data_IF_347308629144
#
_entry.id   IF_347308629144
#
_cell.length_a   1.000
_cell.length_b   1.000
_cell.length_c   1.000
_cell.angle_alpha   90.00
_cell.angle_beta   90.00
_cell.angle_gamma   90.00
#
_symmetry.space_group_name_H-M   'P 1'
#
loop_
_entity.id
_entity.type
_entity.pdbx_description
1 polymer ?
#
# COMPACT_ATOMS: atom_id res chain seq x y z
N UNK A 1 -2.40 25.48 -14.45
CA UNK A 1 -2.61 25.40 -12.80
C UNK A 1 -2.07 24.37 -12.27
N UNK A 2 -1.53 24.62 -10.95
CA UNK A 2 -1.03 23.42 -10.32
C UNK A 2 -1.96 22.30 -9.80
N UNK A 3 -0.89 20.86 -9.41
CA UNK A 3 -1.80 19.62 -8.83
C UNK A 3 -2.71 20.64 -7.81
N UNK A 4 -2.44 21.31 -6.92
CA UNK A 4 -3.62 21.35 -5.44
C UNK A 4 -4.47 22.71 -5.82
N UNK A 5 -4.22 23.23 -6.94
CA UNK A 5 -5.28 24.37 -7.46
C UNK A 5 -6.42 23.19 -7.59
N UNK A 6 -6.36 22.58 -8.68
CA UNK A 6 -7.31 21.74 -9.03
C UNK A 6 -7.78 20.89 -8.58
N UNK A 7 -7.17 20.47 -7.41
CA UNK A 7 -7.88 19.76 -6.06
C UNK A 7 -8.94 20.84 -5.83
N UNK A 8 -7.98 21.56 -5.13
CA UNK A 8 -9.06 22.60 -4.30
C UNK A 8 -11.01 22.81 -5.51
N UNK A 9 -9.98 23.13 -6.66
CA UNK A 9 -11.43 23.65 -7.11
C UNK A 9 -12.28 22.25 -7.55
N UNK A 10 -11.90 21.16 -8.28
CA UNK A 10 -12.62 19.98 -7.32
C UNK A 10 -13.18 19.61 -6.17
N UNK A 11 -12.76 19.78 -5.30
CA UNK A 11 -13.64 19.89 -3.90
C UNK A 11 -14.84 21.22 -3.69
N UNK A 12 -14.05 22.67 -4.32
CA UNK A 12 -15.50 23.08 -4.22
C UNK A 12 -16.81 22.72 -5.06
N UNK A 13 -16.84 22.25 -6.27
CA UNK A 13 -17.43 22.07 -7.04
C UNK A 13 -18.35 20.60 -6.50
N UNK A 14 -17.16 19.84 -6.10
CA UNK A 14 -18.47 18.56 -4.76
C UNK A 14 -19.40 19.12 -3.51
N UNK A 15 -18.48 19.90 -3.06
CA UNK A 15 -19.35 21.01 -1.65
C UNK A 15 -20.05 21.56 -2.31
N UNK A 16 -20.73 21.95 -3.95
CA UNK A 16 -21.85 22.47 -4.49
C UNK A 16 -22.88 21.88 -4.45
N UNK A 17 -22.24 19.95 -5.19
CA UNK A 17 -22.94 19.22 -5.47
C UNK A 17 -23.73 18.62 -4.25
N UNK A 18 -22.91 18.47 -3.44
CA UNK A 18 -23.52 17.83 -1.93
C UNK A 18 -24.57 18.73 -1.32
N UNK A 19 -24.79 19.91 -1.81
CA UNK A 19 -25.48 20.88 -0.67
C UNK A 19 -26.91 20.48 -1.29
N UNK A 20 -27.36 20.64 -2.76
CA UNK A 20 -28.54 20.28 -3.21
C UNK A 20 -28.57 18.72 -3.99
N UNK A 21 -27.47 18.03 -4.09
CA UNK A 21 -27.62 16.59 -4.92
C UNK A 21 -27.63 17.54 -5.90
N UNK A 22 -27.51 18.14 -6.88
CA UNK A 22 -27.89 18.94 -8.01
C UNK A 22 -26.66 18.24 -9.27
N UNK A 23 -26.60 18.17 -10.49
CA UNK A 23 -26.53 17.73 -11.44
C UNK A 23 -24.91 17.34 -11.34
N UNK A 24 -24.33 16.06 -11.38
CA UNK A 24 -22.49 15.92 -11.33
C UNK A 24 -21.97 16.20 -12.61
N UNK A 25 -22.48 16.81 -13.99
CA UNK A 25 -21.80 16.63 -14.90
C UNK A 25 -21.03 17.38 -15.14
N UNK A 26 -21.46 18.83 -14.38
CA UNK A 26 -20.47 20.35 -14.16
C UNK A 26 -19.02 19.95 -13.23
N UNK A 27 -18.69 18.79 -12.52
CA UNK A 27 -17.95 18.02 -11.60
C UNK A 27 -16.82 17.36 -13.11
N UNK A 28 -17.74 16.70 -13.64
CA UNK A 28 -17.23 15.53 -14.27
C UNK A 28 -16.37 16.36 -15.81
N UNK A 29 -17.33 17.05 -16.38
CA UNK A 29 -16.57 18.39 -17.50
C UNK A 29 -14.90 18.71 -17.06
N UNK A 30 -15.14 19.35 -16.00
CA UNK A 30 -14.31 19.86 -15.12
C UNK A 30 -13.27 18.88 -15.15
N UNK A 31 -13.39 17.45 -14.45
CA UNK A 31 -12.34 17.00 -14.05
C UNK A 31 -11.58 16.25 -15.43
N UNK A 32 -12.85 15.94 -16.75
CA UNK A 32 -12.34 15.53 -18.12
C UNK A 32 -11.47 16.27 -18.90
N UNK A 33 -11.44 17.54 -18.21
CA UNK A 33 -10.58 19.12 -18.67
C UNK A 33 -9.00 18.30 -18.43
N UNK A 34 -9.03 17.85 -16.98
CA UNK A 34 -7.68 17.57 -16.66
C UNK A 34 -6.91 16.50 -17.19
N UNK A 35 -6.24 16.35 -18.65
CA UNK A 35 -5.72 15.48 -18.97
C UNK A 35 -5.13 14.70 -18.20
N UNK A 36 -4.84 13.15 -18.24
CA UNK A 36 -3.95 12.47 -17.33
C UNK A 36 -2.75 12.46 -17.45
N UNK A 37 -2.34 12.47 -18.71
CA UNK A 37 -0.98 12.77 -19.27
C UNK A 37 -0.32 13.81 -19.17
N UNK A 38 -1.31 15.25 -19.06
CA UNK A 38 -0.79 16.16 -18.43
C UNK A 38 -0.50 16.24 -16.55
N UNK A 39 -1.04 15.53 -15.81
CA UNK A 39 -0.85 15.48 -14.68
C UNK A 39 0.20 14.43 -14.11
N UNK A 40 0.56 13.23 -15.00
CA UNK A 40 1.63 12.24 -14.45
C UNK A 40 2.28 11.87 -15.75
N UNK A 41 3.23 12.61 -16.01
CA UNK A 41 4.36 12.46 -17.37
C UNK A 41 5.50 11.45 -17.14
N UNK A 42 5.77 10.77 -16.16
CA UNK A 42 6.33 10.02 -16.27
C UNK A 42 6.18 8.68 -17.08
N UNK A 43 7.10 7.54 -17.03
CA UNK A 43 6.70 6.44 -17.59
C UNK A 43 6.28 5.57 -16.35
N UNK A 44 5.23 5.11 -16.32
CA UNK A 44 4.42 4.24 -15.34
C UNK A 44 4.49 2.95 -15.34
N UNK A 45 5.33 2.44 -16.47
CA UNK A 45 6.01 0.71 -16.69
C UNK A 45 7.05 0.33 -16.12
N UNK A 46 7.82 0.90 -15.52
CA UNK A 46 8.90 0.80 -14.32
C UNK A 46 8.80 0.94 -12.58
N UNK A 47 9.01 -0.11 -12.57
CA UNK A 47 8.70 0.06 -10.82
C UNK A 47 10.15 -0.36 -9.94
N UNK A 48 10.32 0.23 -9.17
CA UNK A 48 11.45 -0.09 -8.03
C UNK A 48 10.85 -1.52 -6.98
N UNK A 49 11.34 -2.54 -7.69
CA UNK A 49 11.12 -3.95 -7.16
C UNK A 49 12.00 -4.22 -5.43
N UNK A 50 13.14 -2.80 -4.91
CA UNK A 50 13.63 -3.10 -3.87
C UNK A 50 13.97 -1.58 -3.55
N UNK A 51 14.54 -1.61 -1.70
CA UNK A 51 14.77 -0.70 -1.65
C UNK A 51 15.12 0.44 -2.20
N UNK A 52 14.15 1.53 -2.26
CA UNK A 52 15.82 2.92 -2.62
C UNK A 52 16.35 3.37 -1.94
N UNK A 53 17.61 4.31 -2.48
CA UNK A 53 18.55 4.51 -1.69
C UNK A 53 18.21 5.31 -0.28
N UNK A 54 16.66 6.67 -0.53
CA UNK A 54 16.64 7.43 0.44
C UNK A 54 15.29 6.96 1.38
N UNK A 55 15.36 5.73 1.36
CA UNK A 55 14.12 5.40 2.03
C UNK A 55 14.58 4.66 3.15
N UNK A 56 13.54 4.63 4.32
CA UNK A 56 13.97 4.30 5.41
C UNK A 56 13.20 2.69 5.73
N UNK A 57 13.80 1.57 6.50
CA UNK A 57 12.92 0.60 6.54
C UNK A 57 11.88 0.74 7.49
N UNK A 58 10.35 0.66 7.95
CA UNK A 58 9.42 0.88 8.84
C UNK A 58 9.73 -0.71 9.65
N UNK A 59 9.92 -0.75 10.94
CA UNK A 59 10.20 -1.80 11.28
C UNK A 59 8.81 -1.83 12.16
N UNK A 60 7.93 -1.16 12.62
CA UNK A 60 6.81 -1.24 13.06
C UNK A 60 5.43 -1.70 12.02
N UNK A 61 5.79 -1.07 11.32
CA UNK A 61 4.94 -1.93 9.71
C UNK A 61 5.24 -3.10 9.92
N UNK A 62 6.47 -3.56 10.04
CA UNK A 62 6.71 -4.83 9.36
C UNK A 62 6.67 -6.13 10.58
N UNK A 63 6.04 -5.36 11.80
CA UNK A 63 5.59 -6.45 12.28
C UNK A 63 4.17 -6.93 11.90
N UNK A 64 2.79 -5.99 11.26
CA UNK A 64 1.93 -5.90 10.80
C UNK A 64 1.52 -6.90 9.59
N UNK A 65 2.88 -6.81 8.99
CA UNK A 65 2.95 -7.66 7.63
C UNK A 65 2.34 -9.19 7.72
N UNK A 66 1.69 -9.78 7.17
CA UNK A 66 0.96 -11.22 7.29
C UNK A 66 2.07 -12.16 6.99
N UNK A 67 1.73 -13.35 7.67
CA UNK A 67 3.09 -13.79 7.80
C UNK A 67 3.62 -14.36 6.22
N UNK A 68 2.77 -14.39 5.56
CA UNK A 68 2.86 -15.31 4.20
C UNK A 68 3.76 -14.16 3.46
N UNK A 69 4.22 -13.01 3.59
CA UNK A 69 4.96 -11.79 3.48
C UNK A 69 6.25 -12.01 3.84
N UNK A 70 6.39 -12.17 5.01
CA UNK A 70 7.38 -11.95 5.84
C UNK A 70 8.92 -12.19 5.31
N UNK A 71 8.98 -12.99 4.72
CA UNK A 71 9.98 -14.07 4.37
C UNK A 71 10.57 -13.41 2.84
N UNK A 72 9.74 -12.62 2.23
CA UNK A 72 10.37 -12.41 0.69
C UNK A 72 10.31 -10.83 0.96
N UNK A 73 9.44 -10.04 1.43
CA UNK A 73 8.80 -8.77 1.22
C UNK A 73 9.64 -8.16 2.49
N UNK A 74 9.35 -6.54 2.82
CA UNK A 74 9.57 -5.61 3.99
C UNK A 74 8.83 -4.44 3.32
N UNK A 75 8.54 -3.48 4.74
CA UNK A 75 8.02 -2.18 4.98
C UNK A 75 8.98 -1.47 4.76
N UNK A 76 8.64 0.05 4.18
CA UNK A 76 9.72 0.93 3.93
C UNK A 76 8.57 2.18 4.40
N UNK A 77 9.63 3.33 5.05
CA UNK A 77 8.61 4.70 5.13
C UNK A 77 8.30 5.53 4.10
N UNK A 78 6.66 6.28 4.11
CA UNK A 78 6.08 6.59 3.45
C UNK A 78 6.01 8.01 4.66
N UNK A 79 6.05 9.05 4.17
CA UNK A 79 5.90 10.39 5.26
C UNK A 79 4.47 10.03 5.73
N UNK A 80 3.74 10.29 7.13
CA UNK A 80 3.14 10.08 8.12
C UNK A 80 2.31 11.41 8.10
N UNK A 81 1.72 11.61 6.90
CA UNK A 81 0.78 12.69 6.23
C UNK A 81 -0.76 12.10 5.55
N UNK A 82 -1.53 12.43 5.38
CA UNK A 82 -2.43 11.73 4.48
C UNK A 82 -2.36 11.48 3.43
N UNK A 83 -1.02 12.23 2.66
CA UNK A 83 -0.56 11.30 0.97
C UNK A 83 0.12 9.99 0.98
N UNK A 84 0.62 9.57 2.61
CA UNK A 84 0.54 7.99 2.59
C UNK A 84 0.11 7.11 1.48
N UNK A 85 -0.61 6.89 1.01
CA UNK A 85 -1.31 6.55 0.20
C UNK A 85 -0.48 6.55 -1.49
N UNK A 86 -0.47 7.71 -1.28
CA UNK A 86 0.61 8.49 -2.82
C UNK A 86 2.05 8.27 -2.56
N UNK A 87 2.32 8.54 -1.50
CA UNK A 87 3.75 8.49 -1.18
C UNK A 87 4.50 7.14 -1.10
N UNK A 88 3.52 6.24 -0.90
CA UNK A 88 3.79 4.38 -0.78
C UNK A 88 3.52 4.33 -2.46
N UNK A 89 2.90 4.74 -2.84
CA UNK A 89 3.35 4.46 -5.01
C UNK A 89 4.23 5.21 -5.43
N UNK A 90 4.03 6.40 -4.93
CA UNK A 90 5.36 7.23 -5.69
C UNK A 90 6.98 6.79 -5.49
N UNK A 91 7.01 6.53 -4.16
CA UNK A 91 8.27 5.61 -3.70
C UNK A 91 8.38 4.31 -4.83
N UNK A 92 7.51 3.51 -4.70
CA UNK A 92 7.54 2.50 -5.58
C UNK A 92 7.73 2.84 -7.25
N UNK A 93 7.56 4.05 -7.72
CA UNK A 93 7.65 4.06 -9.31
C UNK A 93 8.72 5.30 -9.56
N UNK A 94 8.89 5.73 -8.19
CA UNK A 94 10.13 6.59 -8.56
C UNK A 94 11.23 7.14 -7.77
N UNK A 95 11.14 6.09 -6.61
CA UNK A 95 12.14 6.21 -5.79
C UNK A 95 11.96 7.61 -4.43
N UNK A 96 10.77 8.48 -4.65
CA UNK A 96 10.84 9.28 -3.57
C UNK A 96 9.27 9.73 -3.41
N UNK A 97 9.23 10.92 -3.16
CA UNK A 97 7.31 10.99 -2.76
C UNK A 97 7.00 12.28 -3.84
N UNK A 98 7.73 12.58 -4.67
CA UNK A 98 7.65 13.75 -5.36
C UNK A 98 6.13 13.99 -6.39
N UNK A 99 6.07 12.66 -6.86
CA UNK A 99 4.43 12.51 -7.92
C UNK A 99 3.16 12.61 -6.85
N UNK A 100 3.14 12.36 -5.35
CA UNK A 100 2.06 12.02 -4.72
C UNK A 100 0.97 13.12 -4.83
N UNK A 101 1.21 14.26 -4.66
CA UNK A 101 0.15 14.78 -4.91
C UNK A 101 -0.66 15.50 -6.52
N UNK A 102 0.44 15.20 -7.21
CA UNK A 102 -0.31 14.48 -9.14
C UNK A 102 -1.03 13.23 -9.05
N UNK A 103 -0.60 11.90 -7.87
CA UNK A 103 -1.24 11.09 -8.37
C UNK A 103 -2.75 10.92 -7.41
N UNK A 104 -2.71 12.17 -6.23
CA UNK A 104 -4.09 12.33 -6.03
C UNK A 104 -4.73 13.14 -6.94
N UNK A 105 -4.48 14.14 -7.54
CA UNK A 105 -5.49 14.73 -8.34
C UNK A 105 -5.85 13.63 -9.61
N UNK A 106 -4.93 12.85 -9.97
CA UNK A 106 -5.14 11.53 -11.08
C UNK A 106 -6.24 10.52 -10.52
N UNK A 107 -6.04 10.01 -9.47
CA UNK A 107 -6.79 9.53 -8.37
C UNK A 107 -8.32 10.31 -8.45
N UNK A 108 -8.66 11.13 -8.01
CA UNK A 108 -9.50 12.04 -8.17
C UNK A 108 -10.36 12.21 -9.47
N UNK A 109 -10.08 12.76 -10.01
CA UNK A 109 -10.38 12.39 -11.53
C UNK A 109 -10.44 10.86 -12.16
N UNK A 110 -10.23 10.46 -11.76
CA UNK A 110 -9.95 8.80 -12.13
C UNK A 110 -11.87 8.24 -11.84
N UNK A 111 -11.61 8.68 -10.54
CA UNK A 111 -12.95 8.46 -9.75
C UNK A 111 -14.15 9.08 -10.18
N UNK A 112 -14.10 10.52 -10.71
CA UNK A 112 -15.23 11.05 -10.84
C UNK A 112 -15.32 11.22 -12.37
N UNK A 113 -14.55 10.90 -13.09
CA UNK A 113 -14.58 10.88 -14.45
C UNK A 113 -16.00 9.55 -14.82
N UNK A 114 -15.38 8.50 -14.15
CA UNK A 114 -15.27 7.07 -14.33
C UNK A 114 -16.69 6.90 -12.94
N UNK A 115 -16.82 7.57 -12.37
CA UNK A 115 -18.04 7.09 -11.11
C UNK A 115 -18.90 6.44 -11.53
N UNK A 116 -19.46 5.93 -12.66
CA UNK A 116 -19.89 4.72 -13.04
C UNK A 116 -19.91 3.70 -13.02
N UNK A 117 -18.69 3.20 -13.18
CA UNK A 117 -17.95 1.73 -13.11
C UNK A 117 -17.70 1.79 -11.74
N UNK A 118 -17.06 2.86 -10.83
CA UNK A 118 -17.04 1.95 -9.40
C UNK A 118 -18.37 1.94 -8.79
N UNK A 119 -19.15 2.76 -8.89
CA UNK A 119 -20.60 3.36 -7.98
C UNK A 119 -21.64 1.55 -8.65
N UNK A 120 -20.78 0.89 -9.82
CA UNK A 120 -21.64 -0.72 -9.76
C UNK A 120 -20.94 -1.50 -9.31
N UNK A 121 -19.32 -1.42 -8.44
CA UNK A 121 -19.01 -2.47 -7.68
C UNK A 121 -20.31 -3.07 -6.64
N UNK A 122 -19.33 -3.85 -6.01
CA UNK A 122 -20.52 -4.45 -5.18
C UNK A 122 -19.62 -4.15 -3.79
N UNK A 123 -18.41 -3.98 -3.58
CA UNK A 123 -17.53 -3.18 -2.91
C UNK A 123 -18.00 -2.03 -2.17
N UNK A 124 -18.42 -1.17 -2.75
CA UNK A 124 -18.95 0.20 -2.71
C UNK A 124 -20.52 0.38 -2.61
N UNK A 125 -21.68 -0.49 -2.31
CA UNK A 125 -22.43 -0.60 -1.68
C UNK A 125 -22.24 -1.37 -0.50
N UNK A 126 -21.03 -1.25 0.52
CA UNK A 126 -20.91 -1.55 1.74
C UNK A 126 -20.48 -0.31 2.29
N UNK A 127 -21.22 -0.47 3.35
CA UNK A 127 -20.82 0.90 4.05
C UNK A 127 -19.70 0.97 5.03
N UNK A 128 -18.65 0.03 5.29
CA UNK A 128 -17.46 -0.49 5.61
C UNK A 128 -16.22 0.09 5.14
N UNK A 129 -16.51 0.62 3.44
CA UNK A 129 -15.22 1.25 2.22
C UNK A 129 -15.61 2.86 2.22
N UNK A 130 -16.59 3.55 3.40
CA UNK A 130 -16.60 4.56 3.74
C UNK A 130 -16.31 5.40 5.16
N UNK A 131 -16.10 6.55 5.19
CA UNK A 131 -15.50 7.41 6.24
C UNK A 131 -17.07 7.95 6.53
N UNK A 132 -17.19 7.32 8.34
CA UNK A 132 -18.69 7.89 9.14
C UNK A 132 -19.11 9.19 8.40
N UNK A 133 -18.37 10.76 7.97
CA UNK A 133 -18.80 11.64 7.62
C UNK A 133 -19.21 11.38 6.11
N UNK A 134 -18.51 10.54 5.38
CA UNK A 134 -19.53 10.28 3.93
C UNK A 134 -20.95 9.42 4.57
N UNK A 135 -20.43 8.72 5.05
CA UNK A 135 -22.06 7.90 5.49
C UNK A 135 -23.10 8.77 5.84
N UNK A 136 -22.89 9.79 7.02
CA UNK A 136 -23.68 10.78 7.50
C UNK A 136 -24.11 11.81 6.28
N UNK A 137 -23.54 12.40 5.82
CA UNK A 137 -23.83 13.26 4.50
C UNK A 137 -24.81 12.39 3.65
N UNK A 138 -24.87 11.41 3.10
CA UNK A 138 -25.04 9.86 2.23
C UNK A 138 -26.78 9.93 3.20
N UNK A 139 -26.60 10.20 4.16
CA UNK A 139 -27.90 9.23 5.32
C UNK A 139 -29.08 10.59 5.09
N UNK A 140 -28.19 11.78 4.79
CA UNK A 140 -29.20 12.69 4.78
C UNK A 140 -29.81 13.01 2.92
N UNK A 141 -29.64 12.06 2.77
CA UNK A 141 -29.83 12.38 1.07
C UNK A 141 -31.20 11.34 0.71
N UNK A 142 -31.80 12.13 -0.36
CA UNK A 142 -33.00 10.97 -0.86
C UNK A 142 -32.28 9.35 -0.91
N UNK A 143 -33.30 8.88 -0.60
CA UNK A 143 -33.09 7.01 -0.73
C UNK A 143 -32.64 7.05 -2.00
N UNK A 144 -33.14 6.89 -3.36
CA UNK A 144 -32.48 7.22 -4.51
C UNK A 144 -30.77 7.50 -4.93
N UNK A 145 -30.21 8.74 -4.19
CA UNK A 145 -29.27 9.05 -4.20
C UNK A 145 -28.10 9.05 -3.44
N UNK A 146 -28.67 8.51 -2.40
CA UNK A 146 -27.80 7.65 -1.02
C UNK A 146 -26.72 7.48 -0.98
N UNK A 147 -26.73 6.60 -2.30
CA UNK A 147 -25.17 5.97 -2.86
C UNK A 147 -24.42 6.30 -3.39
N UNK A 148 -24.85 7.16 -4.22
CA UNK A 148 -24.41 8.37 -5.09
C UNK A 148 -23.48 9.47 -4.49
N UNK A 149 -24.61 9.95 -3.50
CA UNK A 149 -23.95 10.75 -1.89
C UNK A 149 -23.17 10.48 -1.32
N UNK A 150 -23.16 9.42 -1.27
CA UNK A 150 -21.70 8.84 -0.22
C UNK A 150 -20.52 8.84 -1.10
N UNK A 151 -20.60 8.17 -2.22
CA UNK A 151 -19.57 7.64 -3.17
C UNK A 151 -19.13 9.43 -3.57
N UNK A 152 -19.38 10.44 -3.75
CA UNK A 152 -18.89 11.81 -4.04
C UNK A 152 -18.74 12.43 -2.52
N UNK A 153 -19.21 12.11 -1.13
CA UNK A 153 -18.65 12.40 0.13
C UNK A 153 -17.51 11.69 0.19
N UNK A 154 -17.45 10.66 -0.14
CA UNK A 154 -15.95 10.50 -0.03
C UNK A 154 -14.82 10.63 -0.91
N UNK A 155 -15.05 11.20 -2.26
CA UNK A 155 -14.60 11.96 -3.04
C UNK A 155 -13.58 13.15 -2.32
N UNK A 156 -15.11 14.30 -1.93
CA UNK A 156 -14.74 15.33 -1.39
C UNK A 156 -14.09 15.18 -0.36
N UNK A 157 -13.78 14.29 0.44
CA UNK A 157 -12.93 14.16 2.01
C UNK A 157 -12.05 14.07 1.54
N UNK A 158 -11.61 12.99 -0.08
CA UNK A 158 -10.01 12.95 -0.22
C UNK A 158 -9.75 14.09 -1.08
N UNK A 159 -10.47 15.50 -1.06
CA UNK A 159 -10.13 16.24 -1.50
C UNK A 159 -9.58 17.25 -0.48
N UNK A 160 -9.33 17.35 0.18
CA UNK A 160 -8.28 17.70 1.76
C UNK A 160 -7.14 17.14 1.16
N UNK A 161 -6.22 18.42 1.53
CA UNK A 161 -5.20 17.46 1.15
C UNK A 161 -4.48 17.05 2.36
N UNK A 162 -3.88 16.03 2.97
CA UNK A 162 -3.74 15.37 4.29
C UNK A 162 -4.89 14.37 4.49
N UNK A 163 -6.20 14.29 4.08
CA UNK A 163 -6.92 13.34 3.96
C UNK A 163 -7.14 11.96 4.06
N UNK A 164 -6.67 11.37 4.85
CA UNK A 164 -7.17 9.61 4.72
C UNK A 164 -7.76 9.45 3.71
N UNK A 165 -6.94 8.26 3.00
CA UNK A 165 -7.40 7.84 1.80
C UNK A 165 -8.20 6.09 2.21
N UNK A 166 -9.21 5.79 1.37
CA UNK A 166 -10.45 4.90 1.71
C UNK A 166 -10.15 3.57 0.79
N UNK A 167 -10.49 2.28 0.54
CA UNK A 167 -10.57 1.51 -0.08
C UNK A 167 -10.77 2.14 -1.82
N UNK A 168 -11.30 2.87 -2.01
CA UNK A 168 -12.15 3.87 -3.36
C UNK A 168 -11.09 4.28 -4.18
N UNK A 169 -9.86 4.75 -3.04
CA UNK A 169 -8.37 5.80 -3.60
C UNK A 169 -7.81 4.85 -3.86
N UNK A 170 -7.48 3.09 -3.03
CA UNK A 170 -6.85 2.17 -3.99
C UNK A 170 -7.26 2.12 -5.41
N UNK A 171 -8.62 1.72 -5.64
CA UNK A 171 -9.26 1.52 -7.42
C UNK A 171 -8.78 2.61 -7.50
N UNK A 172 -9.45 3.70 -7.31
CA UNK A 172 -8.49 5.09 -8.69
C UNK A 172 -7.21 4.88 -8.29
N UNK A 173 -6.38 4.67 -7.99
CA UNK A 173 -4.50 4.48 -8.23
C UNK A 173 -4.33 2.89 -8.89
N UNK A 174 -4.89 2.19 -8.39
CA UNK A 174 -4.92 0.79 -9.74
C UNK A 174 -5.30 1.21 -11.12
N UNK A 175 -6.05 1.78 -10.89
CA UNK A 175 -6.56 2.61 -12.62
C UNK A 175 -5.51 3.46 -13.12
N UNK A 176 -5.67 4.31 -12.47
CA UNK A 176 -4.57 5.56 -12.72
C UNK A 176 -2.90 5.01 -13.14
N UNK A 177 -2.94 3.80 -12.35
CA UNK A 177 -1.54 3.32 -12.87
C UNK A 177 -1.63 2.09 -13.97
N UNK A 178 -2.81 1.95 -14.42
CA UNK A 178 -3.42 0.75 -15.66
C UNK A 178 -2.20 -0.51 -14.74
N UNK A 179 -2.23 -0.97 -13.48
CA UNK A 179 -2.05 -1.65 -12.87
C UNK A 179 -2.19 -2.16 -11.80
N UNK A 180 -2.79 -3.73 -11.22
CA UNK A 180 -3.60 -4.06 -9.77
C UNK A 180 -2.31 -3.72 -8.76
N UNK A 181 -3.45 -3.44 -7.98
CA UNK A 181 -2.65 -3.24 -6.48
C UNK A 181 -2.55 -4.01 -5.25
N UNK A 182 -1.57 -5.04 -4.64
CA UNK A 182 -1.96 -5.62 -3.89
C UNK A 182 -2.36 -4.87 -2.41
N UNK A 183 -3.32 -4.66 -1.87
CA UNK A 183 -3.94 -3.81 -0.46
C UNK A 183 -3.86 -4.91 0.04
N UNK A 184 -3.13 -4.49 1.07
CA UNK A 184 -2.66 -5.44 2.30
C UNK A 184 -2.62 -5.19 3.47
N UNK A 185 -3.78 -5.56 4.05
CA UNK A 185 -4.13 -5.72 5.35
C UNK A 185 -3.73 -6.51 6.23
N UNK A 186 -3.08 -5.53 7.58
CA UNK A 186 -2.71 -6.22 8.77
C UNK A 186 -3.67 -8.22 9.16
N UNK A 187 -3.04 -9.02 9.81
CA UNK A 187 -4.16 -10.21 10.38
C UNK A 187 -4.94 -9.96 11.96
N UNK A 188 -5.59 -8.98 11.78
CA UNK A 188 -6.11 -8.41 12.82
C UNK A 188 -7.26 -9.85 13.10
N UNK A 189 -7.38 -9.43 14.04
CA UNK A 189 -8.85 -10.45 15.18
C UNK A 189 -10.17 -10.54 14.26
N UNK A 190 -10.31 -9.50 13.77
CA UNK A 190 -11.30 -9.42 13.17
C UNK A 190 -11.55 -9.10 11.85
N UNK A 191 -11.60 -10.79 11.31
CA UNK A 191 -11.35 -11.18 9.93
C UNK A 191 -12.46 -10.15 8.96
N UNK A 192 -13.59 -9.50 9.01
CA UNK A 192 -14.23 -8.59 8.50
C UNK A 192 -13.58 -7.81 7.37
N UNK A 193 -12.18 -6.78 8.32
CA UNK A 193 -11.72 -6.22 7.82
C UNK A 193 -10.72 -6.58 7.10
N UNK A 194 -9.90 -7.82 7.34
CA UNK A 194 -8.84 -8.22 6.60
C UNK A 194 -9.38 -8.91 5.37
N UNK A 195 -10.58 -9.30 5.19
CA UNK A 195 -11.93 -10.11 3.91
C UNK A 195 -11.70 -9.09 3.04
N UNK A 196 -12.33 -7.50 3.40
CA UNK A 196 -12.59 -6.33 2.91
C UNK A 196 -11.21 -5.63 2.14
N UNK A 197 -10.59 -5.19 2.84
CA UNK A 197 -9.51 -5.07 2.54
C UNK A 197 -8.21 -5.12 2.02
N UNK A 198 -7.86 -6.50 2.68
CA UNK A 198 -6.67 -7.36 1.83
C UNK A 198 -7.19 -7.87 0.95
N UNK A 199 -6.85 -7.49 -0.33
CA UNK A 199 -7.01 -7.76 -1.51
C UNK A 199 -6.35 -7.72 -3.08
N UNK A 200 -6.24 -8.39 -4.24
CA UNK A 200 -5.95 -7.38 -5.50
C UNK A 200 -6.89 -6.68 -5.83
N UNK A 201 -6.50 -5.45 -5.39
CA UNK A 201 -7.48 -4.40 -6.74
C UNK A 201 -6.93 -3.99 -8.12
N UNK A 202 -7.73 -4.81 -9.03
CA UNK A 202 -7.40 -4.30 -10.37
C UNK A 202 -8.06 -3.48 -11.00
N UNK A 203 -7.35 -2.40 -12.32
CA UNK A 203 -7.45 -1.20 -12.59
C UNK A 203 -8.84 -1.53 -13.80
N UNK A 204 -9.45 -0.41 -14.02
CA UNK A 204 -10.33 -0.28 -14.82
C UNK A 204 -10.02 -0.93 -15.97
N UNK A 205 -8.87 -0.54 -16.45
CA UNK A 205 -8.02 -0.33 -17.96
C UNK A 205 -7.01 -1.66 -17.67
N UNK A 206 -6.89 -2.64 -18.01
CA UNK A 206 -5.08 -3.40 -17.41
C UNK A 206 -4.46 -3.34 -18.54
N UNK A 207 -3.40 -2.79 -18.28
CA UNK A 207 -2.07 -2.78 -19.01
C UNK A 207 -1.00 -3.36 -18.11
N UNK A 208 -0.50 -2.89 -17.07
CA UNK A 208 0.30 -3.44 -16.61
C UNK A 208 0.21 -5.03 -15.77
N UNK A 209 0.89 -5.85 -15.80
CA UNK A 209 0.45 -6.95 -14.81
C UNK A 209 1.60 -7.29 -13.70
N UNK A 210 2.57 -6.67 -13.48
CA UNK A 210 3.34 -6.68 -12.34
C UNK A 210 2.15 -5.40 -11.17
N UNK A 211 2.10 -6.32 -10.09
CA UNK A 211 1.47 -5.68 -9.36
C UNK A 211 2.11 -4.55 -8.16
N UNK A 212 1.63 -3.49 -7.74
CA UNK A 212 2.37 -2.64 -6.52
C UNK A 212 1.60 -3.43 -5.37
N UNK A 213 2.50 -3.13 -4.00
CA UNK A 213 2.06 -3.75 -3.10
C UNK A 213 1.99 -2.71 -2.02
N UNK A 214 0.76 -2.44 -1.01
CA UNK A 214 0.80 -1.83 -0.23
C UNK A 214 -0.04 -2.38 1.11
N UNK A 215 0.64 -2.05 2.07
CA UNK A 215 0.35 -2.26 3.48
C UNK A 215 -0.51 -1.13 3.97
N UNK A 216 -1.60 -1.19 4.84
CA UNK A 216 -2.05 -0.71 5.52
C UNK A 216 -1.70 -0.72 6.65
N UNK A 217 -1.30 0.55 7.82
CA UNK A 217 -0.58 0.41 9.13
C UNK A 217 -1.21 1.10 9.81
N UNK A 218 -0.78 1.38 11.28
CA UNK A 218 -0.63 2.42 12.11
C UNK A 218 0.38 2.83 12.32
N UNK A 219 0.43 4.38 12.81
CA UNK A 219 2.11 5.26 12.84
C UNK A 219 1.82 4.51 14.37
N UNK A 220 1.58 4.43 15.69
CA UNK A 220 1.37 3.75 16.74
C UNK A 220 2.25 2.74 16.81
N UNK A 221 2.26 1.73 15.81
CA UNK A 221 2.87 0.55 15.86
C UNK A 221 4.22 0.72 15.80
N UNK A 222 4.91 0.59 16.77
CA UNK A 222 6.45 1.10 16.78
C UNK A 222 7.70 -0.19 16.66
N UNK A 223 6.57 -1.34 17.92
CA UNK A 223 7.40 -2.52 18.63
C UNK A 223 6.53 -3.35 18.64
N UNK A 224 6.79 -4.48 18.88
CA UNK A 224 5.97 -5.90 18.80
C UNK A 224 4.71 -5.74 20.16
N UNK A 225 5.14 -5.14 20.95
CA UNK A 225 3.77 -5.14 21.78
C UNK A 225 2.85 -4.46 21.43
N UNK A 226 2.91 -2.81 21.01
CA UNK A 226 2.83 -2.01 20.23
C UNK A 226 1.44 -2.85 18.86
N UNK A 227 2.41 -3.45 18.26
CA UNK A 227 2.05 -4.95 17.40
C UNK A 227 0.86 -5.46 17.61
N UNK A 228 1.18 -6.74 18.54
CA UNK A 228 0.31 -7.55 19.39
C UNK A 228 -1.15 -6.83 19.94
N UNK A 229 -0.83 -5.56 20.52
CA UNK A 229 -2.03 -4.50 21.06
C UNK A 229 -2.96 -4.59 19.71
N UNK A 230 -2.48 -4.17 18.41
CA UNK A 230 -3.28 -3.20 17.68
C UNK A 230 -3.63 -4.62 17.00
N UNK A 231 -3.31 -5.77 16.40
CA UNK A 231 -3.73 -7.08 16.26
C UNK A 231 -4.75 -7.71 16.87
N UNK A 232 -4.62 -7.34 17.77
CA UNK A 232 -6.28 -8.51 18.91
C UNK A 232 -7.01 -7.21 19.16
N UNK A 233 -7.55 -6.03 18.50
CA UNK A 233 -8.20 -5.45 18.78
C UNK A 233 -9.28 -5.54 17.47
N UNK A 234 -10.61 -5.44 18.33
CA UNK A 234 -11.88 -5.41 18.01
C UNK A 234 -12.17 -4.73 16.26
N UNK A 235 -11.96 -4.04 15.92
CA UNK A 235 -11.82 -2.51 15.25
C UNK A 235 -10.86 -1.51 15.27
N UNK A 236 -9.58 -1.97 14.43
CA UNK A 236 -8.60 -1.92 14.66
C UNK A 236 -8.75 -0.20 13.32
N UNK A 237 -8.13 1.38 13.86
CA UNK A 237 -7.84 1.84 13.12
C UNK A 237 -6.39 2.30 12.31
N UNK A 238 -6.46 1.91 10.80
CA UNK A 238 -5.71 2.14 10.33
C UNK A 238 -5.66 3.89 9.91
N UNK A 239 -4.19 4.36 10.34
CA UNK A 239 -3.94 5.66 9.88
C UNK A 239 -2.50 5.93 9.33
N UNK A 240 -1.91 4.61 8.11
CA UNK A 240 -0.95 4.94 7.64
C UNK A 240 -1.10 4.17 6.24
N UNK A 241 -0.18 4.13 5.71
CA UNK A 241 -0.15 3.53 3.94
C UNK A 241 1.42 3.38 3.92
N UNK A 242 1.95 2.11 3.86
CA UNK A 242 3.70 2.07 3.58
C UNK A 242 3.51 1.20 1.89
N UNK A 243 4.85 1.31 1.18
CA UNK A 243 5.22 0.44 0.32
C UNK A 243 5.86 -0.97 0.79
N UNK A 244 4.93 -1.96 0.14
CA UNK A 244 6.21 -3.50 0.48
C UNK A 244 7.06 -3.78 -0.57
N UNK A 245 7.77 -3.91 -0.79
CA UNK A 245 8.92 -4.43 -1.15
C UNK A 245 9.62 -5.41 -1.45
N UNK A 246 10.26 -5.82 -1.78
CA UNK A 246 10.81 -7.27 -2.24
C UNK A 246 12.43 -7.19 -1.37
N UNK A 247 12.57 -8.02 -0.77
CA UNK A 247 14.02 -7.77 0.33
C UNK A 247 15.12 -8.39 -1.01
N UNK A 248 16.54 -7.98 -0.97
CA UNK A 248 17.34 -7.93 -1.93
C UNK A 248 18.07 -9.04 -0.59
N UNK A 249 17.79 -10.58 -1.95
CA UNK A 249 18.77 -11.70 -1.59
C UNK A 249 19.57 -11.56 -1.17
N UNK A 250 20.18 -11.36 0.14
CA UNK A 250 21.53 -11.57 0.47
C UNK A 250 21.94 -12.96 -0.15
N UNK A 251 22.77 -12.88 -1.13
CA UNK A 251 23.63 -14.02 -1.75
C UNK A 251 24.65 -14.32 -0.65
N UNK A 252 24.75 -14.67 0.69
CA UNK A 252 25.72 -15.56 0.99
C UNK A 252 26.28 -16.43 -0.21
N UNK A 253 27.54 -15.42 -0.13
CA UNK A 253 28.47 -16.30 -1.06
C UNK A 253 28.71 -17.31 0.22
N UNK A 254 28.74 -18.88 -0.49
CA UNK A 254 28.93 -19.75 -0.24
C UNK A 254 30.70 -19.80 -1.03
N UNK A 255 30.92 -18.80 -0.06
CA UNK A 255 32.81 -19.43 0.19
C UNK A 255 32.62 -20.96 -0.18
N UNK A 256 32.87 -21.54 -1.40
CA UNK A 256 33.15 -23.13 -1.76
C UNK A 256 34.66 -22.51 -0.78
N UNK A 257 35.04 -22.72 0.14
CA UNK A 257 36.25 -23.31 0.36
C UNK A 257 36.44 -24.77 -0.44
N UNK A 258 37.22 -23.98 -1.07
CA UNK A 258 38.17 -24.96 -2.08
C UNK A 258 38.51 -26.17 -0.67
N UNK A 259 38.54 -27.26 -0.78
CA UNK A 259 38.79 -28.28 0.22
C UNK A 259 40.54 -28.52 0.06
N UNK A 260 41.56 -27.51 -0.13
CA UNK A 260 42.75 -27.47 0.49
C UNK A 260 43.09 -27.33 2.12
N UNK A 261 43.77 -28.32 2.72
CA UNK A 261 44.20 -28.23 4.31
C UNK A 261 42.94 -28.62 5.24
N UNK A 262 42.89 -29.77 5.24
CA UNK A 262 41.94 -30.67 6.02
C UNK A 262 42.52 -31.97 6.99
N UNK A 263 44.12 -32.67 6.32
CA UNK A 263 44.31 -34.28 6.25
C UNK A 263 45.48 -34.32 7.20
N UNK A 264 46.20 -32.88 7.89
CA UNK A 264 47.10 -33.15 8.87
C UNK A 264 46.13 -33.38 10.22
N UNK A 265 45.57 -32.24 10.52
CA UNK A 265 44.80 -32.75 11.62
C UNK A 265 44.46 -34.16 12.18
N UNK A 266 43.70 -34.87 10.99
CA UNK A 266 43.53 -36.20 11.38
C UNK A 266 44.49 -37.28 11.42
N UNK A 267 45.23 -37.51 10.09
CA UNK A 267 46.51 -37.68 11.15
C UNK A 267 47.95 -38.00 11.74
N UNK A 268 47.90 -36.71 12.70
CA UNK A 268 48.21 -36.29 13.97
C UNK A 268 47.61 -37.31 15.18
N UNK A 269 45.95 -37.09 14.97
CA UNK A 269 45.12 -37.30 15.96
C UNK A 269 45.20 -38.94 15.99
N UNK A 270 44.97 -40.16 14.44
CA UNK A 270 45.01 -40.97 14.64
C UNK A 270 46.56 -41.64 15.20
N UNK A 271 47.69 -41.15 14.54
CA UNK A 271 48.71 -41.03 15.42
C UNK A 271 49.34 -41.49 16.60
N UNK A 272 48.84 -40.37 17.38
CA UNK A 272 48.72 -40.26 18.63
C UNK A 272 47.41 -41.23 19.42
N UNK A 273 46.56 -41.62 18.89
CA UNK A 273 45.57 -43.44 18.66
C UNK A 273 46.07 -44.11 19.38
N UNK A 274 47.02 -44.46 18.11
CA UNK A 274 47.90 -46.01 17.52
C UNK A 274 49.08 -45.80 19.04
N UNK A 275 49.77 -44.79 19.06
CA UNK A 275 51.19 -44.60 20.03
C UNK A 275 50.16 -45.13 21.21
N UNK A 276 49.14 -44.36 21.69
CA UNK A 276 48.23 -44.92 23.44
C UNK A 276 47.81 -46.29 23.53
N UNK A 277 47.50 -47.21 22.29
CA UNK A 277 47.13 -48.30 21.81
C UNK A 277 48.35 -49.43 22.21
N UNK A 278 49.39 -48.77 21.74
CA UNK A 278 50.65 -50.27 21.91
C UNK A 278 51.28 -49.59 23.08
N UNK A 279 51.26 -48.83 23.92
CA UNK A 279 52.21 -48.60 25.39
C UNK A 279 50.75 -49.34 26.66
N UNK A 280 49.81 -49.81 25.86
CA UNK A 280 49.06 -50.27 27.23
C UNK A 280 49.43 -52.23 26.85
N UNK A 281 50.25 -52.64 26.28
CA UNK A 281 50.39 -54.05 25.75
C UNK A 281 51.70 -54.65 26.26
N UNK A 282 52.44 -54.02 26.73
CA UNK A 282 53.76 -54.19 27.65
C UNK A 282 53.40 -53.76 28.62
N UNK A 283 52.96 -54.47 29.35
CA UNK A 283 52.93 -54.44 31.12
C UNK A 283 52.00 -55.93 31.22
#
# INVERSE_FOLDING_TARGET
>A
MTARKCIRELRKKLDNYLKDYGNIEKIKEFAESLQTSKIISIDLSTLHNYKPSDTSLDTGACFLLPPKYRDDYECYKSKEDGDCLFNSASIVLTGTEDLSIKLRLAVLRELIVHSKNYLSLDEFKKAITYSDRALDIGDSAPPEKKHEVRYFAQIREMCEVGAWCTLLAIYGLSSVLERPIESIFPPVRNSLYADTFSRTVRPRVPKNKDPIMILWTNISVTDEISASTFLDELAPSCNHFVPVLKKKKTIQSKRQISSVDNDNSSMIIKRRMYALKNSQKNE
#
